data_IF_924165902676
#
_entry.id   IF_924165902676
#
_cell.length_a   1.000
_cell.length_b   1.000
_cell.length_c   1.000
_cell.angle_alpha   90.00
_cell.angle_beta   90.00
_cell.angle_gamma   90.00
#
_symmetry.space_group_name_H-M   'P 1'
#
loop_
_entity.id
_entity.type
_entity.pdbx_description
1 polymer ?
#
# COMPACT_ATOMS: atom_id res chain seq x y z
N UNK A 1 19.62 -0.29 14.23
CA UNK A 1 19.54 -2.26 14.96
C UNK A 1 20.45 -2.77 14.11
N UNK A 2 22.10 -3.35 15.00
CA UNK A 2 22.91 -3.92 14.55
C UNK A 2 22.19 -5.76 14.97
N UNK A 3 22.44 -6.31 14.36
CA UNK A 3 22.93 -7.70 14.20
C UNK A 3 21.24 -8.53 13.61
N UNK A 4 20.15 -8.12 13.83
CA UNK A 4 19.20 -9.09 13.32
C UNK A 4 18.59 -8.84 11.89
N UNK A 5 18.52 -10.32 11.27
CA UNK A 5 18.50 -9.94 9.77
C UNK A 5 16.84 -10.87 9.97
N UNK A 6 16.01 -10.33 9.47
CA UNK A 6 14.45 -10.45 9.30
C UNK A 6 14.22 -10.77 7.83
N UNK A 7 12.96 -11.57 8.00
CA UNK A 7 12.45 -12.26 6.52
C UNK A 7 11.09 -12.03 6.71
N UNK A 8 10.82 -10.91 5.26
CA UNK A 8 9.43 -10.66 5.41
C UNK A 8 8.71 -11.63 4.65
N UNK A 9 7.66 -12.56 4.81
CA UNK A 9 6.92 -13.39 4.18
C UNK A 9 5.32 -13.34 4.32
N UNK A 10 4.09 -13.28 3.13
CA UNK A 10 3.41 -13.63 3.44
C UNK A 10 2.24 -14.98 3.68
N UNK A 11 1.67 -14.98 4.30
CA UNK A 11 0.74 -16.62 4.36
C UNK A 11 -0.40 -16.12 3.25
N UNK A 12 -0.23 -16.78 2.49
CA UNK A 12 -1.09 -17.24 1.51
C UNK A 12 -2.51 -17.20 2.04
N UNK A 13 -3.07 -16.83 2.55
CA UNK A 13 -4.49 -16.58 3.32
C UNK A 13 -5.56 -15.45 2.46
N UNK A 14 -5.92 -15.35 1.99
CA UNK A 14 -7.58 -14.73 1.07
C UNK A 14 -7.67 -13.92 2.11
N UNK A 15 -7.91 -13.27 2.83
CA UNK A 15 -8.34 -13.09 3.98
C UNK A 15 -7.08 -11.37 4.00
N UNK A 16 -5.92 -12.27 4.15
CA UNK A 16 -4.58 -11.01 4.60
C UNK A 16 -4.18 -9.95 3.53
N UNK A 17 -4.18 -8.94 3.83
CA UNK A 17 -3.53 -8.18 2.51
C UNK A 17 -1.99 -8.84 2.02
N UNK A 18 -1.73 -9.33 1.08
CA UNK A 18 -0.41 -9.29 0.37
C UNK A 18 0.79 -8.54 1.00
N UNK A 19 2.01 -8.41 1.58
CA UNK A 19 3.02 -8.21 2.20
C UNK A 19 2.97 -6.78 0.92
N UNK A 20 2.96 -7.15 -0.86
CA UNK A 20 3.03 -6.26 -2.18
C UNK A 20 2.34 -5.46 -1.92
N UNK A 21 1.07 -5.49 -1.64
CA UNK A 21 -0.11 -4.80 -1.03
C UNK A 21 -0.14 -3.58 0.26
N UNK A 22 0.31 -4.36 0.91
CA UNK A 22 0.73 -3.81 2.44
C UNK A 22 1.78 -2.64 2.50
N UNK A 23 3.21 -2.99 1.55
CA UNK A 23 4.13 -2.10 1.53
C UNK A 23 3.62 -1.62 0.21
N UNK A 24 2.76 -1.22 -0.70
CA UNK A 24 2.51 0.35 -1.33
C UNK A 24 1.62 1.00 -0.56
N UNK A 25 0.26 0.24 -0.08
CA UNK A 25 -0.47 1.35 1.50
C UNK A 25 0.89 2.07 2.29
N UNK A 26 1.74 1.30 2.54
CA UNK A 26 2.67 2.05 3.93
C UNK A 26 3.49 3.11 2.87
N UNK A 27 3.60 2.82 1.76
CA UNK A 27 4.17 3.82 0.51
C UNK A 27 3.38 5.43 0.75
N UNK A 28 2.22 4.38 -0.14
CA UNK A 28 0.91 5.98 -0.05
C UNK A 28 0.37 6.37 1.12
N UNK A 29 0.56 6.14 2.30
CA UNK A 29 0.22 5.89 3.69
C UNK A 29 1.16 7.41 4.10
N UNK A 30 2.48 7.60 3.90
CA UNK A 30 3.28 8.18 4.45
C UNK A 30 3.65 9.20 3.41
N UNK A 31 2.85 8.93 2.20
CA UNK A 31 3.13 10.01 0.65
C UNK A 31 4.36 9.93 0.30
N UNK A 32 5.06 8.61 0.04
CA UNK A 32 6.47 7.95 -0.43
C UNK A 32 6.07 7.66 -1.87
N UNK A 33 6.37 8.00 -2.81
CA UNK A 33 6.68 7.14 -4.24
C UNK A 33 7.66 6.11 -4.22
N UNK A 34 7.66 5.24 -5.40
CA UNK A 34 8.75 4.38 -5.88
C UNK A 34 9.95 4.06 -5.38
N UNK A 35 10.68 5.44 -6.08
CA UNK A 35 12.23 5.43 -5.73
C UNK A 35 12.38 5.70 -4.05
N UNK A 36 11.38 6.22 -3.29
CA UNK A 36 11.39 6.41 -1.87
C UNK A 36 11.72 5.10 -1.07
N UNK A 37 10.76 4.28 -1.63
CA UNK A 37 10.37 2.79 -1.35
C UNK A 37 11.56 1.99 -1.18
N UNK A 38 11.85 2.08 -2.86
CA UNK A 38 13.14 1.53 -2.74
C UNK A 38 14.42 1.58 -1.96
N UNK A 39 14.39 3.13 -2.27
CA UNK A 39 15.83 3.71 -1.33
C UNK A 39 16.06 3.10 0.40
N UNK A 40 14.67 3.03 0.92
CA UNK A 40 14.11 2.73 2.15
C UNK A 40 14.47 1.44 2.27
N UNK A 41 14.28 -0.03 1.76
CA UNK A 41 14.66 -1.15 1.10
C UNK A 41 15.80 -1.86 0.89
N UNK A 42 16.57 -0.53 -0.28
CA UNK A 42 18.03 -1.08 -0.05
C UNK A 42 18.62 -0.84 1.18
N UNK A 43 18.38 0.44 2.02
CA UNK A 43 19.25 0.74 3.23
C UNK A 43 19.00 -0.62 4.21
N UNK A 44 18.00 -1.27 4.00
CA UNK A 44 17.87 -2.75 4.81
C UNK A 44 17.86 -4.06 4.46
N UNK A 45 18.92 -3.81 3.17
CA UNK A 45 19.34 -5.10 2.18
C UNK A 45 18.16 -6.08 2.07
N UNK A 46 16.87 -5.29 2.08
CA UNK A 46 15.22 -5.95 1.84
C UNK A 46 15.10 -5.75 0.09
N UNK A 47 14.51 -7.33 -0.25
CA UNK A 47 14.31 -7.20 -1.91
C UNK A 47 13.06 -6.17 -1.72
N UNK A 48 12.84 -5.52 -3.01
CA UNK A 48 11.61 -4.02 -3.05
C UNK A 48 11.13 -5.20 -4.58
N UNK A 49 9.63 -5.00 -4.74
CA UNK A 49 9.50 -4.90 -6.39
C UNK A 49 9.80 -4.18 -7.08
N UNK A 50 9.38 -4.69 -8.36
CA UNK A 50 10.10 -3.98 -9.40
C UNK A 50 8.63 -2.81 -9.44
N UNK A 51 9.68 -1.48 -9.77
CA UNK A 51 8.40 -0.69 -10.30
C UNK A 51 7.22 -0.42 -10.98
N UNK A 52 7.56 -1.78 -12.13
CA UNK A 52 6.36 -2.62 -12.95
C UNK A 52 5.40 -3.36 -12.41
N UNK A 53 5.85 -3.44 -11.48
CA UNK A 53 4.65 -4.64 -10.17
C UNK A 53 4.26 -3.19 -9.43
N UNK A 54 5.02 -2.34 -9.01
CA UNK A 54 4.53 -1.03 -7.89
C UNK A 54 3.62 -0.60 -8.30
N UNK A 55 3.26 0.42 -9.86
CA UNK A 55 2.54 0.92 -10.27
C UNK A 55 0.87 0.29 -10.68
N UNK A 56 0.73 -0.89 -10.94
CA UNK A 56 -0.22 -1.95 -11.00
C UNK A 56 -1.07 -1.53 -9.50
N UNK A 57 -0.31 -1.96 -8.53
CA UNK A 57 -0.82 -2.15 -6.95
C UNK A 57 -1.39 -0.68 -6.32
N UNK A 58 -0.24 0.15 -6.87
CA UNK A 58 -0.86 1.67 -6.18
C UNK A 58 -1.50 2.07 -7.00
N UNK A 59 -1.69 1.47 -8.19
CA UNK A 59 -3.21 2.44 -8.80
C UNK A 59 -4.50 1.84 -8.64
N UNK A 60 -4.19 0.40 -8.21
CA UNK A 60 -5.55 -0.33 -7.65
C UNK A 60 -5.71 0.24 -6.05
N UNK A 61 -4.81 0.09 -5.31
CA UNK A 61 -4.99 0.74 -3.90
C UNK A 61 -5.90 2.19 -3.85
N UNK A 62 -5.37 3.26 -5.10
CA UNK A 62 -5.78 4.62 -5.11
C UNK A 62 -7.13 4.46 -5.60
N UNK A 63 -7.18 3.78 -6.45
CA UNK A 63 -8.76 3.36 -6.89
C UNK A 63 -10.07 3.15 -6.35
N UNK A 64 -9.80 2.18 -4.87
CA UNK A 64 -10.15 1.37 -4.07
C UNK A 64 -10.68 2.71 -2.84
N UNK A 65 -9.43 3.57 -3.19
CA UNK A 65 -9.43 4.48 -1.82
C UNK A 65 -10.14 5.49 -2.14
N UNK A 66 -10.24 6.16 -3.85
CA UNK A 66 -11.10 7.37 -4.54
C UNK A 66 -12.53 6.63 -4.39
N UNK A 67 -12.91 5.45 -4.89
CA UNK A 67 -14.42 4.85 -5.06
C UNK A 67 -14.89 5.10 -3.73
N UNK A 68 -14.08 4.51 -2.51
CA UNK A 68 -14.70 4.24 -1.19
C UNK A 68 -15.20 6.23 -0.76
N UNK A 69 -14.54 6.93 -0.64
CA UNK A 69 -14.46 8.38 -0.74
C UNK A 69 -15.63 8.76 -1.09
N UNK A 70 -15.44 8.70 -2.35
CA UNK A 70 -16.84 9.09 -3.72
C UNK A 70 -18.31 8.63 -2.95
N UNK A 71 -18.20 7.37 -2.67
CA UNK A 71 -19.74 6.38 -2.19
C UNK A 71 -19.58 7.12 -0.59
N UNK A 72 -18.81 7.49 0.22
CA UNK A 72 -19.39 7.83 1.47
C UNK A 72 -19.02 8.96 1.57
N UNK A 73 -19.11 10.28 0.47
CA UNK A 73 -19.34 11.36 0.45
C UNK A 73 -20.41 11.72 0.04
N UNK A 74 -21.46 10.56 -1.16
CA UNK A 74 -22.63 10.68 -1.94
C UNK A 74 -23.05 9.97 -0.57
N UNK A 75 -22.83 8.98 0.44
CA UNK A 75 -24.00 8.49 1.57
C UNK A 75 -23.94 9.75 2.44
N UNK A 76 -22.98 10.79 3.07
CA UNK A 76 -23.07 12.16 3.89
C UNK A 76 -24.03 12.88 3.21
N UNK A 77 -23.69 13.23 1.76
CA UNK A 77 -24.37 13.95 1.12
C UNK A 77 -26.71 13.94 1.16
N UNK A 78 -26.62 12.07 0.68
CA UNK A 78 -27.88 11.47 1.38
C UNK A 78 -28.58 11.86 2.23
N UNK A 79 -27.84 11.17 3.55
CA UNK A 79 -28.22 11.57 5.15
C UNK A 79 -28.52 13.06 5.35
N UNK A 80 -27.90 14.13 4.90
CA UNK A 80 -27.91 15.49 5.21
C UNK A 80 -29.46 16.01 4.78
N UNK A 81 -30.15 15.02 4.03
CA UNK A 81 -31.70 15.68 3.11
C UNK A 81 -32.48 15.10 3.67
N UNK A 82 -32.31 14.26 4.92
CA UNK A 82 -33.44 13.80 5.48
C UNK A 82 -33.11 13.99 7.28
#
# INVERSE_FOLDING_TARGET
MCVLQGSFSSDNDENNVNVNTGEVCGAIATGSGYSQLSEFCAVFNTPVMSEKTYLPYQNNVMKNAKDLATKEMTNAGKKNIN
#
